data_IF_739066679670
#
_entry.id   IF_739066679670
#
_cell.length_a   1.000
_cell.length_b   1.000
_cell.length_c   1.000
_cell.angle_alpha   90.00
_cell.angle_beta   90.00
_cell.angle_gamma   90.00
#
_symmetry.space_group_name_H-M   'P 1'
#
loop_
_entity.id
_entity.type
_entity.pdbx_description
1 polymer ?
#
# COMPACT_ATOMS: atom_id res chain seq x y z
N UNK A 1 -50.63 22.95 -14.75
CA UNK A 1 -49.14 21.99 -15.10
C UNK A 1 -47.67 22.15 -14.67
N UNK A 2 -47.88 21.56 -13.73
CA UNK A 2 -46.53 21.34 -12.99
C UNK A 2 -45.45 20.09 -13.06
N UNK A 3 -44.82 19.70 -13.52
CA UNK A 3 -43.97 18.98 -14.18
C UNK A 3 -42.69 18.79 -13.09
N UNK A 4 -42.93 17.69 -11.80
CA UNK A 4 -41.78 17.72 -11.14
C UNK A 4 -40.71 16.78 -11.96
N UNK A 5 -39.59 17.13 -11.59
CA UNK A 5 -38.18 16.66 -12.09
C UNK A 5 -37.58 15.22 -10.85
N UNK A 6 -38.59 14.19 -11.20
CA UNK A 6 -37.68 12.87 -10.15
C UNK A 6 -35.92 12.74 -10.59
N UNK A 7 -35.39 13.02 -9.77
CA UNK A 7 -34.19 12.55 -10.05
C UNK A 7 -34.07 11.10 -9.03
N UNK A 8 -33.57 10.34 -10.37
CA UNK A 8 -33.27 8.85 -9.96
C UNK A 8 -31.57 8.43 -9.13
N UNK A 9 -31.51 8.53 -8.19
CA UNK A 9 -30.18 8.28 -7.83
C UNK A 9 -30.28 6.64 -7.80
N UNK A 10 -29.63 6.55 -8.96
CA UNK A 10 -29.12 5.09 -9.43
C UNK A 10 -27.83 4.68 -8.19
N UNK A 11 -27.97 3.79 -7.13
CA UNK A 11 -27.23 3.01 -6.14
C UNK A 11 -25.45 2.22 -7.40
N UNK A 12 -24.75 3.08 -7.03
CA UNK A 12 -24.04 2.59 -7.77
C UNK A 12 -23.37 1.34 -7.45
N UNK A 13 -23.78 0.30 -7.84
CA UNK A 13 -23.33 -1.37 -7.91
C UNK A 13 -21.94 -1.12 -7.64
N UNK A 14 -21.49 -1.34 -6.18
CA UNK A 14 -19.96 -1.84 -6.39
C UNK A 14 -19.82 -3.03 -6.62
N UNK A 15 -19.23 -3.38 -7.60
CA UNK A 15 -18.51 -3.82 -8.67
C UNK A 15 -17.15 -4.75 -8.03
N UNK A 16 -17.61 -5.83 -7.19
CA UNK A 16 -16.53 -6.68 -7.16
C UNK A 16 -15.95 -7.72 -8.43
N UNK A 17 -14.97 -6.63 -8.51
CA UNK A 17 -14.36 -7.11 -9.98
C UNK A 17 -13.19 -7.84 -9.42
N UNK A 18 -12.84 -8.49 -8.03
CA UNK A 18 -11.88 -9.19 -7.62
C UNK A 18 -12.64 -10.50 -7.01
N UNK A 19 -12.39 -11.52 -7.94
CA UNK A 19 -12.52 -12.88 -7.93
C UNK A 19 -11.63 -13.00 -6.95
N UNK A 20 -12.26 -14.25 -5.91
CA UNK A 20 -11.33 -14.55 -4.30
C UNK A 20 -9.97 -15.68 -5.13
N UNK A 21 -9.94 -16.07 -5.79
CA UNK A 21 -9.01 -17.06 -6.74
C UNK A 21 -8.06 -16.05 -8.10
N UNK A 22 -6.89 -16.68 -7.56
CA UNK A 22 -5.90 -15.71 -8.97
C UNK A 22 -5.48 -16.95 -10.23
N UNK A 23 -5.90 -17.96 -9.56
CA UNK A 23 -5.60 -19.21 -10.46
C UNK A 23 -6.97 -20.03 -10.55
N UNK A 24 -8.24 -19.50 -12.20
CA UNK A 24 -9.12 -20.61 -12.43
C UNK A 24 -9.51 -20.65 -13.76
N UNK A 25 -10.07 -21.17 -14.47
CA UNK A 25 -10.51 -21.16 -15.66
C UNK A 25 -12.01 -21.59 -15.77
N UNK A 26 -13.04 -20.51 -16.05
CA UNK A 26 -14.32 -20.80 -16.57
C UNK A 26 -14.19 -21.54 -17.81
N UNK A 27 -15.66 -22.80 -17.80
CA UNK A 27 -15.82 -23.05 -18.97
C UNK A 27 -17.32 -22.36 -19.59
N UNK A 28 -17.62 -23.25 -20.65
CA UNK A 28 -18.01 -22.34 -21.81
C UNK A 28 -20.04 -22.19 -21.38
N UNK A 29 -20.19 -22.43 -19.85
CA UNK A 29 -20.86 -22.58 -19.14
C UNK A 29 -20.98 -21.53 -18.26
N UNK A 30 -20.07 -21.57 -18.11
CA UNK A 30 -19.51 -20.24 -16.96
C UNK A 30 -19.57 -21.05 -15.24
N UNK A 31 -19.28 -22.24 -15.72
CA UNK A 31 -18.56 -22.97 -14.21
C UNK A 31 -17.06 -22.30 -13.92
N UNK A 32 -16.52 -21.92 -12.86
CA UNK A 32 -15.43 -21.72 -12.39
C UNK A 32 -14.29 -23.14 -11.80
N UNK A 33 -13.62 -23.27 -12.29
CA UNK A 33 -12.80 -24.40 -12.39
C UNK A 33 -11.36 -23.87 -12.01
N UNK A 34 -11.19 -24.65 -9.94
CA UNK A 34 -10.11 -24.33 -9.30
C UNK A 34 -8.98 -24.75 -9.96
N UNK A 35 -8.13 -24.00 -10.14
CA UNK A 35 -6.65 -24.36 -10.92
C UNK A 35 -5.24 -24.44 -9.73
N UNK A 36 -5.67 -23.68 -8.67
CA UNK A 36 -4.89 -23.23 -8.12
C UNK A 36 -3.52 -24.31 -7.05
N UNK A 37 -4.13 -26.11 -7.77
CA UNK A 37 -3.05 -27.21 -7.23
C UNK A 37 -1.92 -27.15 -8.70
N UNK A 38 -2.87 -26.55 -9.93
CA UNK A 38 -1.36 -26.63 -11.14
C UNK A 38 -0.94 -25.34 -10.88
N UNK A 39 -1.11 -24.10 -10.00
CA UNK A 39 -0.70 -22.77 -10.55
C UNK A 39 0.99 -23.38 -9.32
N UNK A 40 0.90 -24.03 -8.38
CA UNK A 40 1.99 -23.97 -7.77
C UNK A 40 1.16 -24.27 -6.03
N UNK A 41 -0.07 -24.90 -5.96
CA UNK A 41 -0.24 -25.12 -4.35
C UNK A 41 -0.28 -24.07 -3.82
N UNK A 42 0.30 -22.69 -3.91
CA UNK A 42 0.27 -21.74 -2.62
C UNK A 42 -0.75 -20.46 -3.42
N UNK A 43 -2.31 -20.00 -3.33
CA UNK A 43 -2.77 -19.01 -3.58
C UNK A 43 -2.03 -17.94 -3.48
N UNK A 44 -1.97 -17.09 -4.48
CA UNK A 44 -1.43 -15.63 -4.37
C UNK A 44 -2.15 -15.00 -2.97
N UNK A 45 -0.69 -15.28 -1.89
CA UNK A 45 -1.79 -14.06 -0.68
C UNK A 45 -1.98 -12.99 -1.58
N UNK A 46 -3.24 -12.34 -1.35
CA UNK A 46 -4.00 -11.03 -1.67
C UNK A 46 -3.52 -9.84 -0.39
N UNK A 47 -2.18 -9.26 -0.38
CA UNK A 47 -1.92 -8.30 0.48
C UNK A 47 -2.58 -7.32 -0.32
N UNK A 48 -3.51 -6.68 0.50
CA UNK A 48 -3.82 -5.12 -0.27
C UNK A 48 -4.23 -4.14 1.10
N UNK A 49 -3.55 -2.95 0.94
CA UNK A 49 -3.31 -1.86 1.41
C UNK A 49 -4.05 -0.73 1.41
N UNK A 50 -5.31 -0.05 1.96
CA UNK A 50 -5.35 0.93 1.76
C UNK A 50 -4.82 2.42 1.55
N UNK A 51 -5.21 2.80 0.07
CA UNK A 51 -4.45 4.09 -0.16
C UNK A 51 -5.55 5.13 0.63
N UNK A 52 -5.15 6.12 2.16
CA UNK A 52 -5.71 7.03 2.23
C UNK A 52 -5.83 8.33 1.62
N UNK A 53 -4.81 8.70 1.28
CA UNK A 53 -4.93 9.72 0.20
C UNK A 53 -3.62 9.79 -0.99
N UNK A 54 -3.90 10.61 -2.03
CA UNK A 54 -2.18 10.94 -3.27
C UNK A 54 -2.26 12.54 -2.41
N UNK A 55 -0.65 12.55 -2.22
CA UNK A 55 -0.51 13.83 -2.27
C UNK A 55 1.17 13.69 -3.39
N UNK A 56 0.85 15.03 -4.31
CA UNK A 56 1.73 15.18 -5.43
C UNK A 56 1.03 13.49 -6.60
N UNK A 57 0.43 13.21 -6.05
CA UNK A 57 0.19 12.15 -7.12
C UNK A 57 0.43 10.62 -6.31
N UNK A 58 1.24 10.68 -5.03
CA UNK A 58 1.96 9.15 -4.65
C UNK A 58 1.16 9.04 -3.38
N UNK A 59 0.75 7.44 -3.38
CA UNK A 59 0.03 7.04 -2.22
C UNK A 59 0.51 7.28 -0.80
N UNK A 60 -0.40 8.11 0.02
CA UNK A 60 0.11 7.74 1.49
C UNK A 60 -1.46 7.04 1.91
N UNK A 61 -0.10 5.88 2.59
CA UNK A 61 -0.99 4.53 3.86
C UNK A 61 -0.04 5.35 5.09
N UNK A 62 -0.78 4.31 5.85
CA UNK A 62 -0.66 4.46 7.43
C UNK A 62 0.23 3.33 7.79
N UNK A 63 1.80 3.31 8.08
CA UNK A 63 2.77 2.64 8.28
C UNK A 63 2.82 2.41 9.98
N UNK A 64 2.89 1.41 10.68
CA UNK A 64 2.93 1.18 12.05
C UNK A 64 4.52 0.81 12.21
N UNK A 65 5.14 1.49 12.81
CA UNK A 65 6.35 1.07 13.33
C UNK A 65 6.78 0.82 14.64
N UNK A 66 7.38 -0.10 15.19
CA UNK A 66 7.80 -1.15 16.74
C UNK A 66 6.43 -1.52 16.79
N UNK A 67 5.46 -2.01 16.24
CA UNK A 67 4.38 -2.32 16.63
C UNK A 67 3.41 -1.25 17.10
N UNK A 68 3.51 0.01 17.88
CA UNK A 68 2.90 1.01 18.14
C UNK A 68 2.77 2.11 17.68
N UNK A 69 3.56 2.56 17.11
CA UNK A 69 3.57 4.21 16.04
C UNK A 69 2.81 4.25 14.85
N UNK A 70 2.41 5.08 14.86
CA UNK A 70 1.67 4.98 13.39
C UNK A 70 1.71 5.93 12.80
N UNK A 71 2.72 6.38 11.40
CA UNK A 71 2.76 7.41 10.65
C UNK A 71 2.42 7.34 9.29
N UNK A 72 1.86 8.50 8.48
CA UNK A 72 1.32 8.32 7.54
C UNK A 72 2.90 8.53 6.56
N UNK A 73 2.92 7.72 5.81
CA UNK A 73 4.11 7.44 4.75
C UNK A 73 3.92 7.27 3.27
N UNK A 74 4.54 7.66 2.71
CA UNK A 74 4.55 8.31 1.09
C UNK A 74 4.83 7.11 0.17
N UNK A 75 4.35 6.24 -0.55
CA UNK A 75 4.87 4.96 -1.49
C UNK A 75 5.83 5.16 -2.40
N UNK A 76 7.15 5.10 -1.81
CA UNK A 76 8.09 5.84 -2.83
C UNK A 76 8.84 4.79 -3.38
N UNK A 77 8.81 4.15 -4.91
CA UNK A 77 9.60 3.38 -5.50
C UNK A 77 11.03 3.89 -5.75
N UNK A 78 11.47 4.72 -5.64
CA UNK A 78 12.64 5.54 -6.08
C UNK A 78 13.88 5.19 -4.66
N UNK A 79 12.69 5.35 -3.84
CA UNK A 79 13.68 5.02 -2.61
C UNK A 79 14.21 4.05 -2.10
N UNK A 80 15.76 3.80 -2.09
CA UNK A 80 16.03 2.12 -1.51
C UNK A 80 15.79 1.83 0.07
N UNK A 81 15.29 2.60 0.55
CA UNK A 81 15.25 2.37 1.95
C UNK A 81 14.14 3.05 2.55
N UNK A 82 13.61 3.16 3.55
CA UNK A 82 12.79 3.90 4.49
C UNK A 82 13.33 5.44 5.46
N UNK A 83 13.14 6.66 4.72
CA UNK A 83 13.60 7.82 5.16
C UNK A 83 12.28 8.12 5.46
N UNK A 84 12.29 8.77 6.80
CA UNK A 84 11.83 9.15 8.05
C UNK A 84 12.90 10.45 8.44
N UNK A 85 11.68 11.30 8.61
CA UNK A 85 11.93 13.09 9.61
C UNK A 85 12.80 12.57 10.81
N UNK A 86 13.36 13.81 10.90
CA UNK A 86 14.37 13.72 12.15
C UNK A 86 13.05 13.63 13.47
N UNK A 87 11.99 14.23 13.06
CA UNK A 87 10.63 14.05 14.42
C UNK A 87 10.54 12.56 14.57
N UNK A 88 10.40 12.41 13.53
CA UNK A 88 9.67 10.72 13.58
C UNK A 88 11.24 9.86 14.25
N UNK A 89 12.46 9.94 13.66
CA UNK A 89 13.64 9.39 14.47
C UNK A 89 13.58 9.51 15.56
N UNK A 90 13.04 10.47 15.75
CA UNK A 90 12.94 10.75 17.91
C UNK A 90 12.00 10.65 19.23
N UNK A 91 10.50 10.50 18.13
CA UNK A 91 9.33 9.66 18.25
C UNK A 91 9.87 8.25 18.72
N UNK A 92 10.52 7.67 17.62
CA UNK A 92 10.50 6.14 17.44
C UNK A 92 11.97 5.87 18.08
N UNK A 93 12.29 6.59 18.83
CA UNK A 93 13.97 6.21 19.52
C UNK A 93 14.91 5.78 18.58
N UNK A 94 15.24 6.30 17.47
CA UNK A 94 15.78 5.71 16.49
C UNK A 94 17.35 6.22 17.30
N UNK A 95 18.48 5.40 17.15
CA UNK A 95 19.75 5.18 17.66
C UNK A 95 20.48 5.40 16.60
N UNK A 96 21.18 6.34 15.77
CA UNK A 96 21.90 6.23 14.76
C UNK A 96 23.27 5.51 14.93
N UNK A 97 23.76 4.48 14.48
CA UNK A 97 24.47 3.16 14.16
C UNK A 97 25.67 3.37 13.48
N UNK A 98 25.15 4.36 11.99
CA UNK A 98 26.02 4.28 11.05
C UNK A 98 25.74 5.61 10.24
N UNK A 99 26.46 5.85 9.03
CA UNK A 99 26.09 6.36 7.88
C UNK A 99 26.29 6.32 6.94
N UNK A 100 25.41 6.47 5.94
CA UNK A 100 25.48 6.54 4.45
C UNK A 100 25.28 7.91 3.31
N UNK A 101 25.75 7.58 2.25
CA UNK A 101 25.62 8.26 1.08
C UNK A 101 24.62 8.05 0.44
N UNK A 102 23.68 9.15 0.58
CA UNK A 102 22.64 8.91 -0.42
C UNK A 102 22.62 9.80 -1.62
N UNK A 103 21.50 9.43 -2.30
CA UNK A 103 21.37 10.10 -3.48
C UNK A 103 20.35 10.69 -3.66
N UNK A 104 19.87 11.61 -4.29
CA UNK A 104 18.78 12.51 -3.70
C UNK A 104 19.13 13.69 -5.32
N UNK A 105 17.67 14.22 -5.48
CA UNK A 105 17.16 14.89 -6.83
C UNK A 105 18.44 15.64 -6.39
N UNK A 106 18.35 16.33 -5.35
CA UNK A 106 19.47 17.69 -4.58
C UNK A 106 20.89 17.49 -4.45
N UNK A 107 20.91 16.01 -4.76
CA UNK A 107 22.53 15.29 -4.82
C UNK A 107 22.71 14.55 -4.22
N UNK A 108 24.54 14.37 -3.40
CA UNK A 108 24.95 13.41 -2.78
C UNK A 108 25.07 13.87 -1.54
N UNK A 109 24.18 13.39 -0.42
CA UNK A 109 24.10 13.55 0.70
C UNK A 109 24.98 12.32 2.04
N UNK A 110 25.46 12.85 2.73
CA UNK A 110 25.60 11.74 3.56
C UNK A 110 24.53 11.97 4.94
N UNK A 111 23.82 10.95 5.51
CA UNK A 111 22.86 10.77 6.02
C UNK A 111 23.33 9.64 7.24
N UNK A 112 22.76 9.77 8.47
CA UNK A 112 22.65 8.97 9.67
C UNK A 112 21.86 7.51 9.12
N UNK A 113 22.22 6.54 9.44
CA UNK A 113 21.44 5.15 9.12
C UNK A 113 21.32 4.21 11.00
N UNK A 114 19.61 4.10 11.06
CA UNK A 114 19.85 2.99 12.31
C UNK A 114 18.28 2.44 12.11
N UNK A 115 17.90 1.84 13.28
CA UNK A 115 16.93 0.60 12.92
C UNK A 115 15.86 1.24 13.99
N UNK A 116 14.83 -0.01 13.59
CA UNK A 116 13.67 0.20 14.03
C UNK A 116 13.37 -1.52 14.09
N UNK A 117 12.58 -1.91 15.39
CA UNK A 117 12.29 -3.47 15.42
C UNK A 117 11.22 -4.05 14.20
N UNK A 118 10.36 -3.29 14.02
CA UNK A 118 9.17 -3.74 12.77
C UNK A 118 8.23 -3.09 12.32
N UNK A 119 8.17 -3.34 11.03
CA UNK A 119 7.47 -1.92 9.83
C UNK A 119 6.34 -3.08 9.29
N UNK A 120 5.02 -2.26 9.76
CA UNK A 120 3.98 -2.98 9.59
C UNK A 120 3.00 -2.28 8.74
N UNK A 121 2.10 -2.67 7.57
CA UNK A 121 1.12 -1.95 6.88
C UNK A 121 -0.44 -3.04 6.31
#
# INVERSE_FOLDING_TARGET
LAFGIAILIIPAAISQAQTDSACFMEDANGNVLDLSQLCGGDTPSLFQVRIKRRDARIPVIDVKFNGNQTFEMMLDTGASGIAITAQMAQSLRVQPDSTAIMETAAGRIMVPLGNVNSVEV
#
